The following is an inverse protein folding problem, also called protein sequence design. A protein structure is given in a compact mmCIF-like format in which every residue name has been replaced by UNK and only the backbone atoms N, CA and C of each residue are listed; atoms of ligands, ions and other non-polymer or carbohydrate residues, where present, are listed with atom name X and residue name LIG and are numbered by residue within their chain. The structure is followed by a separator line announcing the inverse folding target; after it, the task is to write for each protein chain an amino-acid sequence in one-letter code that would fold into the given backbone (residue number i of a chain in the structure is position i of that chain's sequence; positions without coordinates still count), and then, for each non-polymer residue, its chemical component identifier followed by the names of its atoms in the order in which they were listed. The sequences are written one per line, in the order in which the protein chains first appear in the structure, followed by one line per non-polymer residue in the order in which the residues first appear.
data_IF_047110301308
#
_entry.id   IF_047110301308
#
_cell.length_a   1.000
_cell.length_b   1.000
_cell.length_c   1.000
_cell.angle_alpha   90.00
_cell.angle_beta   90.00
_cell.angle_gamma   90.00
#
_symmetry.space_group_name_H-M   'P 1'
#
loop_
_entity.id
_entity.type
_entity.pdbx_description
1 polymer ?
#
# COMPACT_ATOMS: atom_id res chain seq x y z
N UNK A 1 2.07 -32.01 0.92
CA UNK A 1 2.51 -30.95 0.69
C UNK A 1 3.16 -30.16 1.49
N UNK A 2 4.40 -29.58 1.90
CA UNK A 2 4.50 -28.72 2.92
C UNK A 2 4.48 -27.33 2.56
N UNK A 3 3.72 -26.21 3.23
CA UNK A 3 3.54 -24.91 3.14
C UNK A 3 4.55 -24.32 4.57
N UNK A 4 5.49 -23.32 4.20
CA UNK A 4 5.96 -22.81 4.71
C UNK A 4 5.75 -21.48 4.77
N UNK A 5 5.78 -20.63 5.96
CA UNK A 5 5.72 -19.06 6.02
C UNK A 5 6.66 -18.06 6.73
N UNK A 6 6.88 -17.44 6.04
CA UNK A 6 8.38 -16.61 6.45
C UNK A 6 7.74 -15.29 7.22
N UNK A 7 8.24 -14.85 8.29
CA UNK A 7 8.28 -13.37 8.98
C UNK A 7 9.04 -12.94 8.16
N UNK A 8 8.80 -11.30 7.87
CA UNK A 8 9.33 -10.59 7.67
C UNK A 8 10.65 -10.15 8.01
N UNK A 9 11.85 -9.77 7.39
CA UNK A 9 12.73 -9.46 8.39
C UNK A 9 13.14 -7.92 8.46
N UNK A 10 12.11 -7.35 7.40
CA UNK A 10 11.72 -5.69 7.11
C UNK A 10 11.17 -5.13 8.78
N UNK A 11 11.88 -4.48 9.01
CA UNK A 11 11.52 -3.78 10.49
C UNK A 11 10.58 -2.82 10.69
N UNK A 12 10.37 -2.31 9.65
CA UNK A 12 9.21 -1.77 9.77
C UNK A 12 7.79 -2.36 9.41
N UNK A 13 7.74 -3.58 8.47
CA UNK A 13 6.88 -4.65 8.16
C UNK A 13 6.46 -5.51 9.23
N UNK A 14 5.43 -5.06 10.03
CA UNK A 14 4.72 -6.01 11.11
C UNK A 14 3.03 -6.85 11.01
N UNK A 15 3.98 -6.82 9.39
CA UNK A 15 2.57 -8.47 8.78
C UNK A 15 2.73 -9.64 8.84
N UNK A 16 1.69 -10.53 8.94
CA UNK A 16 1.92 -12.18 8.76
C UNK A 16 1.92 -12.22 7.70
N UNK A 17 2.43 -13.35 6.36
CA UNK A 17 2.02 -13.98 5.45
C UNK A 17 0.63 -14.83 5.87
N UNK A 18 0.43 -15.55 6.89
CA UNK A 18 -1.00 -16.09 7.59
C UNK A 18 -1.05 -15.09 8.91
N UNK A 19 -2.74 -15.53 8.64
CA UNK A 19 -3.17 -15.03 9.85
C UNK A 19 -4.31 -16.40 10.77
N UNK A 20 -4.74 -16.21 11.57
CA UNK A 20 -5.04 -17.23 12.44
C UNK A 20 -6.96 -17.61 11.90
N UNK A 21 -7.68 -16.30 11.50
CA UNK A 21 -8.81 -17.00 10.38
C UNK A 21 -8.35 -17.48 9.24
N UNK A 22 -7.29 -17.56 8.87
CA UNK A 22 -7.03 -18.49 6.65
C UNK A 22 -6.41 -20.10 7.25
N UNK A 23 -6.64 -20.33 8.60
CA UNK A 23 -5.40 -21.34 8.72
C UNK A 23 -6.23 -22.27 8.68
N UNK A 24 -7.33 -22.56 9.04
CA UNK A 24 -8.50 -23.85 8.46
C UNK A 24 -8.77 -24.29 6.97
N UNK A 25 -8.58 -23.27 6.10
CA UNK A 25 -8.33 -23.35 4.71
C UNK A 25 -7.17 -23.54 4.56
N UNK A 26 -5.53 -23.13 4.42
CA UNK A 26 -4.55 -24.04 4.78
C UNK A 26 -4.95 -25.15 4.93
N UNK A 27 -4.96 -25.89 6.04
CA UNK A 27 -5.22 -26.95 6.43
C UNK A 27 -6.15 -28.07 6.11
N UNK A 28 -7.03 -27.43 5.51
CA UNK A 28 -7.98 -28.58 4.62
C UNK A 28 -7.89 -28.48 3.30
N UNK A 29 -6.78 -28.38 2.20
CA UNK A 29 -5.84 -28.70 1.48
C UNK A 29 -5.17 -30.07 1.85
N UNK A 30 -4.78 -30.28 2.90
CA UNK A 30 -4.34 -31.17 3.42
C UNK A 30 -2.23 -31.35 3.55
N UNK A 31 -2.38 -29.61 3.79
CA UNK A 31 -0.74 -29.46 3.72
C UNK A 31 -0.42 -29.60 5.44
N UNK A 32 0.89 -29.98 5.35
CA UNK A 32 2.06 -29.70 6.47
C UNK A 32 1.86 -28.08 6.34
N UNK A 33 1.63 -27.36 7.44
CA UNK A 33 2.20 -25.91 7.37
C UNK A 33 2.85 -25.90 8.63
N UNK A 34 4.14 -25.02 8.23
CA UNK A 34 5.44 -24.59 8.78
C UNK A 34 5.54 -23.57 8.49
N UNK A 35 5.63 -22.38 10.21
CA UNK A 35 5.89 -21.30 10.35
C UNK A 35 7.18 -20.71 11.00
N UNK A 36 7.74 -19.72 10.64
CA UNK A 36 8.79 -19.25 11.64
C UNK A 36 8.39 -18.75 12.79
N UNK A 37 9.03 -18.89 13.72
CA UNK A 37 9.25 -18.58 14.86
C UNK A 37 8.77 -17.06 14.98
N UNK A 38 7.68 -16.59 15.85
CA UNK A 38 7.32 -15.01 16.25
C UNK A 38 6.77 -14.29 14.88
N UNK A 39 6.75 -15.12 13.81
CA UNK A 39 5.72 -14.69 12.78
C UNK A 39 4.37 -13.83 12.99
N UNK A 40 3.58 -13.94 14.01
CA UNK A 40 2.45 -13.82 14.48
C UNK A 40 2.95 -12.32 15.72
N UNK A 41 4.29 -11.75 16.09
CA UNK A 41 4.16 -10.80 16.57
C UNK A 41 3.41 -9.75 16.65
N UNK A 42 3.67 -9.94 15.08
CA UNK A 42 3.30 -7.98 14.69
C UNK A 42 1.67 -7.85 14.57
N UNK A 43 1.08 -9.05 14.60
CA UNK A 43 -0.28 -8.83 14.95
C UNK A 43 -1.05 -9.80 16.23
N UNK A 44 -0.12 -9.30 17.18
CA UNK A 44 -0.45 -9.55 18.23
C UNK A 44 -0.61 -11.47 18.70
N UNK A 45 -0.51 -12.11 17.59
CA UNK A 45 -0.26 -13.65 17.80
C UNK A 45 0.38 -14.19 18.12
N UNK A 46 0.44 -15.27 19.19
CA UNK A 46 2.05 -16.24 19.69
C UNK A 46 1.56 -17.10 19.07
N UNK A 47 2.93 -17.54 18.88
CA UNK A 47 3.36 -19.05 18.10
C UNK A 47 2.69 -20.29 19.01
N UNK A 48 2.19 -20.04 20.38
CA UNK A 48 1.47 -20.99 20.96
C UNK A 48 -0.30 -20.63 20.07
N UNK A 49 -0.20 -20.20 19.76
CA UNK A 49 -1.76 -20.27 19.21
C UNK A 49 -1.88 -20.69 17.76
N UNK A 50 -0.56 -20.31 16.99
CA UNK A 50 -0.72 -20.90 15.79
C UNK A 50 -0.42 -22.43 15.71
N UNK A 51 0.36 -23.18 16.77
CA UNK A 51 0.52 -24.40 17.14
C UNK A 51 -0.87 -25.02 17.47
N UNK A 52 -1.46 -24.80 18.27
CA UNK A 52 -3.02 -25.18 18.98
C UNK A 52 -3.98 -24.95 17.69
N UNK A 53 -3.63 -24.23 16.54
CA UNK A 53 -4.12 -24.24 15.02
C UNK A 53 -3.39 -25.56 14.48
N UNK A 54 -2.67 -26.06 14.54
CA UNK A 54 -2.39 -27.42 14.14
C UNK A 54 -1.04 -26.82 12.87
N UNK A 55 -1.25 -25.54 12.85
CA UNK A 55 0.23 -25.25 12.88
C UNK A 55 2.06 -25.54 13.47
N UNK A 56 2.61 -26.23 12.58
CA UNK A 56 4.33 -26.51 13.19
C UNK A 56 5.58 -25.28 13.51
N UNK A 57 5.64 -24.64 14.32
CA UNK A 57 6.60 -24.10 14.29
C UNK A 57 7.78 -24.34 14.19
N UNK A 58 9.10 -23.66 13.54
CA UNK A 58 10.26 -23.77 13.00
C UNK A 58 10.89 -22.60 13.09
N UNK A 59 12.53 -23.20 12.20
CA UNK A 59 13.63 -22.00 12.26
C UNK A 59 13.28 -21.34 10.76
N UNK A 60 13.94 -20.03 10.63
CA UNK A 60 13.52 -19.96 9.16
C UNK A 60 14.43 -20.99 8.21
N UNK A 61 15.59 -20.90 8.78
CA UNK A 61 15.99 -22.13 8.06
C UNK A 61 15.56 -23.49 7.65
N UNK A 62 14.84 -23.85 8.73
CA UNK A 62 14.29 -25.32 8.37
C UNK A 62 12.76 -24.96 7.37
N UNK A 63 12.10 -23.90 7.83
CA UNK A 63 11.23 -23.57 6.81
C UNK A 63 11.28 -22.88 5.38
N UNK A 64 12.66 -22.57 4.52
CA UNK A 64 13.23 -22.54 3.83
C UNK A 64 13.41 -24.46 3.32
N UNK A 65 14.62 -24.76 3.70
CA UNK A 65 14.71 -26.60 3.60
C UNK A 65 13.60 -27.10 2.99
N UNK A 66 12.66 -27.30 3.77
CA UNK A 66 11.27 -28.35 3.49
C UNK A 66 9.97 -27.59 3.03
N UNK A 67 10.18 -26.51 2.98
CA UNK A 67 9.07 -25.33 2.23
C UNK A 67 8.67 -26.62 0.72
N UNK A 68 7.62 -26.65 0.32
CA UNK A 68 7.11 -27.34 -1.55
C UNK A 68 6.69 -25.78 -1.98
N UNK A 69 6.06 -25.00 -0.98
CA UNK A 69 5.38 -23.87 -1.17
C UNK A 69 5.57 -22.96 0.06
N UNK A 70 6.68 -21.84 -0.23
CA UNK A 70 7.03 -21.20 0.84
C UNK A 70 6.32 -19.48 0.36
N UNK A 71 5.86 -19.00 1.57
CA UNK A 71 5.07 -18.02 1.48
C UNK A 71 6.05 -16.42 2.10
N UNK A 72 5.92 -15.83 1.96
CA UNK A 72 6.57 -14.29 2.14
C UNK A 72 6.20 -13.00 1.66
N UNK A 73 5.89 -11.71 2.51
CA UNK A 73 5.26 -10.90 2.28
C UNK A 73 6.80 -10.04 1.43
N UNK A 74 7.78 -10.16 1.59
CA UNK A 74 9.19 -9.68 1.15
C UNK A 74 9.87 -10.29 -0.28
N UNK A 75 11.01 -9.98 -0.64
CA UNK A 75 12.20 -10.73 -1.19
C UNK A 75 12.73 -11.32 -0.39
N UNK A 76 13.40 -12.15 -1.02
CA UNK A 76 14.25 -13.00 -0.52
C UNK A 76 15.52 -12.75 -0.71
N UNK A 77 16.84 -12.63 -0.19
CA UNK A 77 18.42 -12.67 -0.04
C UNK A 77 18.85 -13.68 -0.70
N UNK A 78 19.83 -13.87 -1.94
CA UNK A 78 20.25 -14.72 -2.45
C UNK A 78 20.96 -16.04 -1.26
N UNK A 79 20.74 -15.54 -0.04
CA UNK A 79 21.96 -16.56 0.26
C UNK A 79 20.52 -17.70 1.08
N UNK A 80 19.57 -16.77 1.07
CA UNK A 80 17.96 -17.59 1.63
C UNK A 80 17.38 -18.60 0.91
N UNK A 81 17.65 -17.75 -0.75
CA UNK A 81 17.37 -18.89 -1.82
C UNK A 81 18.04 -19.72 -2.18
N UNK A 82 19.41 -20.24 -1.55
CA UNK A 82 20.31 -21.54 -1.98
C UNK A 82 19.91 -22.30 -0.98
N UNK A 83 19.29 -21.91 0.18
CA UNK A 83 18.31 -22.99 1.12
C UNK A 83 17.40 -23.45 0.22
N UNK A 84 16.86 -23.17 -0.64
CA UNK A 84 15.30 -23.51 -0.95
C UNK A 84 15.70 -24.85 -2.13
N UNK A 85 14.92 -25.84 -1.67
CA UNK A 85 15.05 -26.96 -2.89
C UNK A 85 14.43 -26.63 -3.85
N UNK A 86 15.37 -27.56 -5.58
CA UNK A 86 14.33 -27.13 -6.47
C UNK A 86 13.46 -28.40 -6.67
N UNK A 87 12.76 -26.68 -7.58
CA UNK A 87 11.37 -27.30 -7.95
C UNK A 87 10.00 -27.01 -6.90
N UNK A 88 10.60 -26.20 -5.75
CA UNK A 88 9.46 -25.63 -4.90
C UNK A 88 9.44 -24.27 -4.98
N UNK A 89 7.83 -23.60 -4.91
CA UNK A 89 7.38 -22.37 -5.14
C UNK A 89 7.33 -21.39 -3.97
N UNK A 90 8.14 -20.37 -4.75
CA UNK A 90 8.20 -18.97 -3.69
C UNK A 90 6.97 -18.31 -4.57
N UNK A 91 6.23 -18.08 -3.05
CA UNK A 91 5.22 -16.98 -2.97
C UNK A 91 5.23 -16.15 -2.58
N UNK A 92 5.05 -14.50 -3.45
CA UNK A 92 4.98 -13.43 -2.36
C UNK A 92 5.09 -12.37 -2.88
N UNK A 93 5.05 -11.22 -2.29
CA UNK A 93 5.40 -9.64 -2.35
C UNK A 93 6.77 -9.83 -2.97
N UNK A 94 7.26 -9.49 -4.01
CA UNK A 94 8.56 -9.62 -4.32
C UNK A 94 9.19 -8.38 -4.97
N UNK A 95 8.18 -7.44 -5.52
CA UNK A 95 8.27 -6.10 -6.15
C UNK A 95 9.47 -6.58 -7.41
N UNK A 96 8.98 -7.01 -8.06
CA UNK A 96 9.47 -7.74 -9.48
C UNK A 96 10.39 -7.04 -10.43
N UNK A 97 9.78 -5.73 -10.17
CA UNK A 97 10.48 -4.69 -11.38
C UNK A 97 12.10 -4.06 -10.48
N UNK A 98 11.88 -4.01 -9.45
CA UNK A 98 13.06 -3.54 -8.53
C UNK A 98 14.28 -4.98 -8.24
N UNK A 99 13.96 -6.11 -8.39
CA UNK A 99 14.31 -6.96 -8.22
C UNK A 99 14.77 -8.04 -8.70
N UNK A 100 15.01 -7.32 -10.01
CA UNK A 100 15.62 -8.36 -11.14
C UNK A 100 16.90 -9.66 -10.91
N UNK A 101 17.52 -9.50 -9.75
CA UNK A 101 18.55 -10.22 -9.55
C UNK A 101 18.21 -11.56 -8.86
N UNK A 102 16.70 -11.19 -8.02
CA UNK A 102 15.76 -12.12 -7.39
C UNK A 102 15.84 -13.03 -8.53
N UNK A 103 15.30 -12.62 -9.48
CA UNK A 103 14.36 -13.53 -10.63
C UNK A 103 14.77 -14.41 -11.14
N UNK A 104 16.67 -13.94 -11.60
CA UNK A 104 17.43 -14.52 -12.15
C UNK A 104 18.02 -15.39 -11.24
N UNK A 105 18.16 -15.56 -10.07
CA UNK A 105 19.01 -16.49 -9.09
C UNK A 105 17.81 -17.73 -8.64
N UNK A 106 16.26 -17.22 -8.71
CA UNK A 106 15.51 -17.99 -8.33
C UNK A 106 15.49 -19.14 -9.89
N UNK A 107 15.46 -18.28 -11.22
CA UNK A 107 15.99 -19.19 -12.37
C UNK A 107 16.92 -20.15 -12.18
N UNK A 108 18.32 -19.95 -11.75
CA UNK A 108 18.89 -20.57 -11.68
C UNK A 108 19.05 -21.25 -10.80
N UNK A 109 18.41 -21.47 -9.82
CA UNK A 109 18.03 -22.45 -8.59
C UNK A 109 17.16 -23.41 -8.89
N UNK A 110 16.08 -23.08 -9.93
CA UNK A 110 15.17 -24.30 -10.16
C UNK A 110 14.19 -23.82 -9.55
N UNK A 111 14.22 -22.60 -8.94
CA UNK A 111 12.84 -22.21 -7.92
C UNK A 111 11.60 -21.41 -8.75
N UNK A 112 10.64 -22.43 -8.81
CA UNK A 112 9.04 -21.51 -9.71
C UNK A 112 8.73 -20.46 -8.70
N UNK A 113 8.40 -19.14 -9.17
CA UNK A 113 8.68 -17.72 -8.38
C UNK A 113 6.92 -16.79 -8.78
N UNK A 114 6.15 -17.04 -7.90
CA UNK A 114 4.80 -16.50 -7.75
C UNK A 114 4.59 -15.05 -7.42
N UNK A 115 4.96 -14.13 -8.17
CA UNK A 115 4.52 -12.59 -7.65
C UNK A 115 3.31 -12.44 -7.40
N UNK A 116 3.26 -12.36 -6.44
CA UNK A 116 1.73 -11.51 -6.17
C UNK A 116 1.02 -9.86 -6.88
N UNK A 117 2.42 -9.69 -7.21
CA UNK A 117 1.65 -8.09 -7.98
C UNK A 117 1.45 -8.05 -9.45
N UNK A 118 1.34 -9.38 -10.07
CA UNK A 118 0.95 -9.68 -11.05
C UNK A 118 -0.23 -10.46 -11.51
N UNK A 119 -0.98 -10.78 -10.53
CA UNK A 119 -2.29 -11.27 -9.90
C UNK A 119 -3.25 -10.46 -11.17
N UNK A 120 -3.76 -10.62 -12.13
CA UNK A 120 -4.55 -9.93 -12.71
C UNK A 120 -5.72 -9.26 -12.18
N UNK A 121 -6.09 -8.28 -12.63
CA UNK A 121 -6.78 -7.06 -11.76
C UNK A 121 -8.33 -7.27 -12.70
N UNK A 122 -8.85 -8.61 -12.45
CA UNK A 122 -10.04 -9.16 -13.12
C UNK A 122 -10.96 -9.31 -12.03
N UNK A 123 -12.81 -9.24 -12.17
CA UNK A 123 -13.62 -9.59 -11.81
C UNK A 123 -13.30 -10.99 -10.92
N UNK A 124 -12.38 -12.26 -11.05
CA UNK A 124 -12.87 -13.75 -10.40
C UNK A 124 -11.50 -13.05 -9.79
N UNK A 125 -10.22 -12.39 -9.93
CA UNK A 125 -9.10 -12.31 -9.04
C UNK A 125 -9.06 -11.17 -7.73
N UNK A 126 -10.27 -10.68 -7.79
CA UNK A 126 -10.22 -9.51 -6.77
C UNK A 126 -10.18 -9.93 -5.35
N UNK A 127 -10.33 -11.16 -5.13
CA UNK A 127 -9.80 -11.66 -3.73
C UNK A 127 -8.96 -11.76 -3.61
N UNK A 128 -7.83 -11.92 -4.54
CA UNK A 128 -6.52 -12.22 -4.56
C UNK A 128 -5.63 -10.62 -5.31
N UNK A 129 -6.71 -9.62 -5.02
CA UNK A 129 -5.43 -8.44 -5.48
C UNK A 129 -4.87 -8.12 -3.89
N UNK A 130 -4.03 -8.16 -3.86
CA UNK A 130 -2.95 -7.49 -2.52
C UNK A 130 -2.46 -6.18 -3.18
N UNK A 131 -2.58 -5.47 -3.88
CA UNK A 131 -2.34 -4.46 -4.03
C UNK A 131 -3.19 -3.59 -3.83
N UNK A 132 -4.28 -3.55 -4.38
CA UNK A 132 -5.50 -3.41 -3.69
C UNK A 132 -6.17 -3.08 -2.38
N UNK A 133 -5.76 -4.41 -1.78
CA UNK A 133 -6.23 -4.68 -0.56
C UNK A 133 -5.06 -3.71 0.43
N UNK A 134 -3.79 -3.76 0.37
CA UNK A 134 -2.82 -3.21 0.62
C UNK A 134 -2.97 -1.42 0.80
N UNK A 135 -3.34 -0.99 -0.43
CA UNK A 135 -3.38 0.35 -1.12
C UNK A 135 -4.75 0.80 0.10
N UNK A 136 -5.63 0.61 0.30
CA UNK A 136 -6.90 0.24 0.90
C UNK A 136 -6.78 0.73 2.36
N UNK A 137 -6.00 0.18 2.71
CA UNK A 137 -5.44 0.21 3.84
C UNK A 137 -4.49 1.43 4.54
N UNK A 138 -3.83 1.38 3.53
CA UNK A 138 -2.51 2.55 3.23
C UNK A 138 -3.52 3.60 3.31
N UNK A 139 -4.44 4.20 2.42
CA UNK A 139 -5.56 5.23 2.67
C UNK A 139 -5.74 5.65 3.66
N UNK A 140 -6.23 4.91 4.33
CA UNK A 140 -6.82 5.05 5.85
C UNK A 140 -5.53 5.75 6.87
N UNK A 141 -4.44 4.87 6.42
CA UNK A 141 -3.11 5.24 7.74
C UNK A 141 -2.82 6.59 7.09
N UNK A 142 -2.63 6.90 5.95
CA UNK A 142 -2.04 8.39 5.43
C UNK A 142 -2.55 9.44 6.29
N UNK A 143 -4.44 8.77 6.26
CA UNK A 143 -5.17 10.53 6.96
C UNK A 143 -4.91 10.32 8.38
N UNK A 144 -4.70 9.26 8.45
CA UNK A 144 -4.55 9.43 10.71
C UNK A 144 -3.19 9.88 11.03
N UNK A 145 -2.03 9.15 10.07
CA UNK A 145 -1.21 9.83 10.57
C UNK A 145 -0.88 11.43 9.99
N UNK A 146 -1.18 11.60 8.75
CA UNK A 146 -1.44 13.06 8.77
C UNK A 146 -2.39 14.08 10.08
N UNK A 147 -3.51 13.75 10.12
CA UNK A 147 -3.78 14.22 11.16
C UNK A 147 -3.37 14.22 12.50
N UNK A 148 -2.46 13.04 13.27
CA UNK A 148 -1.50 13.63 14.19
C UNK A 148 -0.52 14.31 14.11
N UNK A 149 0.07 14.63 13.22
CA UNK A 149 0.89 15.55 13.11
C UNK A 149 0.40 16.90 12.49
N UNK A 150 -0.74 17.63 12.42
CA UNK A 150 -1.75 18.51 12.14
C UNK A 150 -2.24 19.50 12.86
N UNK A 151 -1.68 20.42 13.33
CA UNK A 151 -1.75 21.33 14.70
C UNK A 151 -3.22 21.79 15.02
N UNK A 152 -4.09 21.55 13.96
CA UNK A 152 -5.97 22.12 14.25
C UNK A 152 -6.41 20.47 13.83
N UNK A 153 -8.02 20.71 14.28
CA UNK A 153 -8.91 19.56 14.21
C UNK A 153 -9.64 19.87 12.91
N UNK A 154 -9.37 18.18 12.68
CA UNK A 154 -10.03 17.61 11.14
C UNK A 154 -11.52 18.14 11.30
N UNK A 155 -12.52 17.78 12.02
CA UNK A 155 -13.79 18.49 12.29
C UNK A 155 -14.14 19.65 12.52
N UNK A 156 -15.52 20.30 11.88
CA UNK A 156 -16.16 21.29 12.08
C UNK A 156 -16.90 21.00 13.91
N UNK A 157 -16.10 21.64 14.79
CA UNK A 157 -16.45 21.75 16.27
C UNK A 157 -16.63 23.47 16.51
N UNK A 158 -18.29 23.46 17.08
CA UNK A 158 -18.60 24.27 18.13
C UNK A 158 -18.46 24.44 19.30
N UNK A 159 -17.73 25.97 19.73
CA UNK A 159 -17.35 26.14 21.20
C UNK A 159 -18.44 26.94 21.39
N UNK A 160 -18.21 27.27 22.85
CA UNK A 160 -18.64 28.70 23.48
C UNK A 160 -18.47 30.08 22.67
N UNK A 161 -16.93 30.12 22.09
CA UNK A 161 -16.25 30.96 21.99
C UNK A 161 -16.40 30.85 20.41
N UNK A 162 -17.01 30.42 19.95
CA UNK A 162 -17.25 30.27 18.17
C UNK A 162 -17.05 28.98 17.54
N UNK A 163 -16.96 28.90 16.23
CA UNK A 163 -17.16 28.01 15.47
C UNK A 163 -15.58 27.73 15.25
N UNK A 164 -14.81 26.31 15.58
CA UNK A 164 -13.67 26.26 14.42
C UNK A 164 -13.98 25.35 13.25
N UNK A 165 -13.76 26.15 11.91
CA UNK A 165 -13.39 25.65 10.80
C UNK A 165 -12.72 24.20 10.56
N UNK A 166 -13.73 23.07 9.88
CA UNK A 166 -12.70 21.74 9.40
C UNK A 166 -11.80 22.21 8.83
N UNK A 167 -10.85 21.49 8.78
CA UNK A 167 -9.33 21.38 8.29
C UNK A 167 -9.86 20.55 6.35
N UNK A 168 -9.07 21.47 5.92
CA UNK A 168 -9.09 21.10 4.47
C UNK A 168 -8.24 20.42 3.77
N UNK A 169 -8.39 18.54 3.40
CA UNK A 169 -7.60 17.65 2.86
C UNK A 169 -7.89 18.06 1.20
N UNK A 170 -6.35 17.89 0.44
CA UNK A 170 -6.82 17.92 -0.91
C UNK A 170 -6.04 15.98 -1.32
N UNK A 171 -6.70 15.76 -1.87
CA UNK A 171 -5.88 13.93 -2.24
C UNK A 171 -5.69 14.37 -3.95
N UNK A 172 -4.34 13.86 -4.42
CA UNK A 172 -3.62 14.18 -5.74
C UNK A 172 -3.35 12.18 -5.47
N UNK A 173 -4.39 12.13 -6.78
CA UNK A 173 -4.40 10.90 -7.37
C UNK A 173 -5.55 9.79 -6.58
N UNK A 174 -6.68 9.89 -7.50
CA UNK A 174 -8.05 8.88 -6.88
C UNK A 174 -7.58 7.47 -7.43
N UNK A 175 -7.02 6.23 -7.11
CA UNK A 175 -7.00 5.38 -7.08
C UNK A 175 -7.61 4.60 -5.99
N UNK A 176 -7.56 3.11 -5.78
CA UNK A 176 -7.88 2.77 -4.63
C UNK A 176 -7.54 3.18 -2.99
N UNK A 177 -6.11 3.66 -3.01
CA UNK A 177 -5.62 4.78 -2.15
C UNK A 177 -6.27 5.90 -1.60
N UNK A 178 -6.70 6.48 -2.71
CA UNK A 178 -7.00 8.05 -2.93
C UNK A 178 -8.60 8.16 -2.33
N UNK A 179 -9.29 6.86 -3.15
CA UNK A 179 -10.58 6.94 -2.60
C UNK A 179 -10.86 6.68 -1.44
N UNK A 180 -9.92 5.86 -0.44
CA UNK A 180 -9.87 5.73 1.22
C UNK A 180 -9.28 6.61 1.78
N UNK A 181 -8.42 7.55 1.07
CA UNK A 181 -8.03 8.24 1.74
C UNK A 181 -9.48 9.65 1.86
N UNK A 182 -10.12 10.31 1.08
CA UNK A 182 -10.59 11.17 0.89
C UNK A 182 -12.27 10.07 1.66
N UNK A 183 -12.47 8.85 1.32
CA UNK A 183 -13.80 8.68 2.64
C UNK A 183 -13.42 8.32 4.09
N UNK A 184 -11.80 8.57 4.65
CA UNK A 184 -11.82 8.28 6.15
C UNK A 184 -11.90 10.07 6.08
N UNK A 185 -10.88 10.88 5.39
CA UNK A 185 -11.08 12.47 5.57
C UNK A 185 -12.56 12.92 5.78
N UNK A 186 -13.22 12.67 4.88
CA UNK A 186 -14.72 12.62 5.13
C UNK A 186 -15.07 12.52 6.29
N UNK A 187 -15.24 11.27 7.06
CA UNK A 187 -15.79 10.36 7.94
C UNK A 187 -15.39 11.32 9.28
N UNK A 188 -13.86 11.92 8.94
CA UNK A 188 -13.30 12.38 10.10
C UNK A 188 -13.52 13.77 10.31
N UNK A 189 -15.19 14.48 9.38
CA UNK A 189 -15.32 15.34 9.03
C UNK A 189 -14.74 16.58 8.57
N UNK A 190 -13.49 16.37 8.07
CA UNK A 190 -12.55 17.38 7.00
C UNK A 190 -13.47 17.84 5.38
N UNK A 191 -13.16 18.74 5.12
CA UNK A 191 -13.64 19.20 4.20
C UNK A 191 -12.51 18.79 2.87
N UNK A 192 -13.05 18.04 2.17
CA UNK A 192 -11.87 17.18 1.31
C UNK A 192 -12.31 17.40 -0.66
N UNK A 193 -11.45 18.22 -0.95
CA UNK A 193 -10.71 18.27 -2.38
C UNK A 193 -9.97 17.38 -2.92
N UNK A 194 -10.33 16.27 -4.54
CA UNK A 194 -9.41 15.45 -5.01
C UNK A 194 -8.99 15.94 -6.74
N UNK A 195 -7.91 15.52 -6.79
CA UNK A 195 -7.44 15.82 -7.88
C UNK A 195 -6.76 13.88 -8.86
N UNK A 196 -7.84 14.11 -9.78
CA UNK A 196 -6.58 12.89 -10.82
C UNK A 196 -7.24 12.97 -12.02
N UNK A 197 -5.81 12.68 -13.03
CA UNK A 197 -6.28 13.18 -14.41
C UNK A 197 -6.96 12.22 -15.27
N UNK A 198 -7.94 11.46 -14.69
CA UNK A 198 -8.73 10.79 -15.01
C UNK A 198 -10.07 11.31 -15.10
N UNK A 199 -11.07 11.80 -15.43
CA UNK A 199 -12.50 12.52 -15.25
C UNK A 199 -13.04 11.34 -15.06
N UNK A 200 -12.70 9.92 -15.57
CA UNK A 200 -14.42 9.18 -15.04
C UNK A 200 -14.21 9.12 -13.48
N UNK A 201 -12.90 9.14 -12.56
CA UNK A 201 -13.39 9.10 -11.08
C UNK A 201 -14.10 10.07 -10.23
N UNK A 202 -15.07 11.47 -10.99
CA UNK A 202 -14.88 12.34 -10.54
C UNK A 202 -16.90 11.84 -10.12
N UNK A 203 -17.04 11.03 -10.58
CA UNK A 203 -18.37 10.21 -10.01
C UNK A 203 -18.71 9.41 -8.79
N UNK A 204 -16.92 9.28 -8.78
CA UNK A 204 -16.34 8.30 -7.48
C UNK A 204 -16.20 9.13 -6.49
N UNK A 205 -15.41 10.49 -6.64
CA UNK A 205 -15.21 11.24 -5.41
C UNK A 205 -16.55 12.15 -4.85
N UNK A 206 -17.21 12.25 -6.06
CA UNK A 206 -18.56 13.12 -5.72
C UNK A 206 -19.46 12.42 -4.73
N UNK A 207 -19.70 11.07 -5.16
CA UNK A 207 -20.57 10.28 -4.21
C UNK A 207 -20.32 9.54 -2.71
N UNK A 208 -18.69 10.02 -2.33
CA UNK A 208 -17.81 10.46 -1.27
C UNK A 208 -18.45 11.66 -0.71
N UNK A 209 -18.74 12.68 -0.82
CA UNK A 209 -19.28 13.63 -0.55
C UNK A 209 -17.90 14.85 -0.51
N UNK A 210 -16.78 14.62 -1.42
CA UNK A 210 -15.71 15.52 -1.55
C UNK A 210 -16.00 15.46 -3.20
N UNK A 211 -15.36 16.80 -3.15
CA UNK A 211 -15.63 17.92 -4.58
C UNK A 211 -14.21 17.46 -5.14
N UNK A 212 -14.59 17.31 -6.59
CA UNK A 212 -13.33 16.98 -7.65
C UNK A 212 -13.17 17.76 -8.11
N UNK A 213 -11.74 18.15 -8.05
CA UNK A 213 -10.97 19.30 -8.76
C UNK A 213 -10.80 19.38 -9.76
N UNK A 214 -11.71 20.17 -11.08
CA UNK A 214 -11.63 19.68 -12.68
C UNK A 214 -10.45 20.78 -12.78
N UNK A 215 -9.63 20.24 -13.68
CA UNK A 215 -8.21 20.84 -14.69
C UNK A 215 -8.26 19.88 -15.70
N UNK A 216 -8.82 21.02 -17.00
CA UNK A 216 -8.70 20.49 -18.37
C UNK A 216 -7.47 20.66 -18.68
N UNK A 217 -7.15 19.35 -18.76
CA UNK A 217 -5.81 19.10 -19.59
C UNK A 217 -5.87 18.52 -20.99
N UNK A 218 -7.11 18.65 -21.44
CA UNK A 218 -7.21 18.18 -23.27
C UNK A 218 -7.61 16.48 -22.81
N UNK A 219 -7.53 16.21 -24.26
CA UNK A 219 -7.66 14.45 -23.56
C UNK A 219 -7.08 13.63 -23.00
N UNK A 220 -7.13 13.24 -21.57
CA UNK A 220 -6.09 12.46 -20.97
C UNK A 220 -7.11 11.21 -20.95
N UNK A 221 -6.79 9.58 -20.72
CA UNK A 221 -7.03 8.62 -20.38
C UNK A 221 -6.35 7.72 -19.59
N UNK A 222 -7.02 6.13 -19.30
CA UNK A 222 -6.40 5.67 -18.49
C UNK A 222 -5.93 3.92 -19.67
N UNK A 223 -4.98 3.31 -18.80
CA UNK A 223 -4.06 1.77 -19.67
C UNK A 223 -4.96 1.19 -18.95
N UNK A 224 -5.16 -0.54 -20.08
CA UNK A 224 -6.10 -1.42 -19.94
C UNK A 224 -6.05 -2.09 -18.11
N UNK A 225 -5.23 -1.50 -17.53
CA UNK A 225 -5.02 -2.00 -15.91
C UNK A 225 -5.33 -0.67 -14.79
N UNK A 226 -6.22 0.35 -15.62
CA UNK A 226 -6.47 1.67 -14.64
C UNK A 226 -5.42 2.32 -14.31
N UNK A 227 -4.73 2.53 -14.54
CA UNK A 227 -3.39 3.24 -14.12
C UNK A 227 -4.07 4.97 -15.48
N UNK A 228 -3.62 6.21 -15.28
CA UNK A 228 -3.11 7.55 -16.01
C UNK A 228 -1.82 6.80 -16.55
N UNK A 229 -2.74 7.59 -18.09
CA UNK A 229 -1.32 7.61 -19.46
C UNK A 229 -0.94 8.75 -19.25
N UNK A 230 0.13 8.71 -19.37
CA UNK A 230 1.26 9.72 -19.46
C UNK A 230 0.65 10.75 -20.19
N UNK A 231 0.89 12.17 -19.35
CA UNK A 231 0.58 13.56 -19.59
C UNK A 231 1.99 14.14 -20.68
N UNK A 232 1.52 15.05 -21.65
CA UNK A 232 2.66 16.21 -21.92
C UNK A 232 3.22 16.95 -21.20
N UNK A 233 4.86 17.56 -21.69
CA UNK A 233 5.26 18.38 -20.73
C UNK A 233 3.93 19.48 -20.75
N UNK A 234 3.38 19.87 -21.31
CA UNK A 234 2.43 21.45 -21.39
C UNK A 234 1.53 20.64 -20.44
N UNK A 235 1.01 19.67 -20.62
CA UNK A 235 -0.34 19.03 -19.31
C UNK A 235 0.47 19.13 -18.11
N UNK A 236 1.38 18.44 -18.11
CA UNK A 236 2.38 18.64 -16.52
C UNK A 236 2.49 19.60 -16.10
N UNK A 237 2.70 20.93 -16.79
CA UNK A 237 2.83 22.39 -16.46
C UNK A 237 1.93 22.81 -15.98
N UNK A 238 0.83 22.91 -16.77
CA UNK A 238 -0.74 23.40 -16.35
C UNK A 238 -1.40 22.18 -15.10
N UNK A 239 -1.20 21.08 -15.02
CA UNK A 239 -1.61 20.30 -13.90
C UNK A 239 -0.63 21.12 -12.70
N UNK A 240 0.68 20.93 -12.46
CA UNK A 240 1.41 21.51 -11.52
C UNK A 240 1.29 22.73 -11.11
N UNK A 241 0.61 23.96 -12.06
CA UNK A 241 0.67 25.14 -11.71
C UNK A 241 -1.26 25.65 -10.55
N UNK A 242 -2.12 24.41 -11.52
CA UNK A 242 -3.51 24.48 -11.03
C UNK A 242 -3.70 24.29 -9.36
N UNK A 243 -2.60 22.57 -9.58
CA UNK A 243 -2.66 22.30 -8.56
C UNK A 243 -2.47 22.65 -7.16
N UNK A 244 -1.00 23.52 -7.86
CA UNK A 244 -0.23 23.99 -6.24
C UNK A 244 -1.23 25.38 -5.93
N UNK A 245 -2.30 26.04 -6.61
CA UNK A 245 -3.19 26.83 -5.93
C UNK A 245 -4.33 26.22 -5.01
N UNK A 246 -3.99 25.08 -4.61
CA UNK A 246 -5.08 24.18 -4.00
C UNK A 246 -4.30 23.99 -2.94
N UNK A 247 -3.22 22.71 -2.94
CA UNK A 247 -1.73 23.06 -2.23
C UNK A 247 -2.01 23.83 -1.37
N UNK A 248 -1.40 25.04 -1.79
CA UNK A 248 -1.66 26.24 -0.68
C UNK A 248 -2.44 26.56 0.24
N UNK A 249 -4.05 26.31 -0.24
CA UNK A 249 -4.85 26.74 0.19
C UNK A 249 -5.44 25.48 1.64
N UNK A 250 -4.91 24.46 1.37
CA UNK A 250 -5.12 22.65 1.85
C UNK A 250 -4.13 22.63 3.60
N UNK A 251 -4.66 22.23 4.54
CA UNK A 251 -4.62 21.63 5.40
C UNK A 251 -3.35 20.82 5.59
N UNK A 252 -4.18 19.69 4.89
CA UNK A 252 -3.34 18.70 4.43
C UNK A 252 -3.53 18.04 2.93
N UNK A 253 -2.10 17.96 2.19
CA UNK A 253 -2.13 17.18 1.03
C UNK A 253 -2.00 15.75 1.37
N UNK A 254 -2.26 14.90 0.55
CA UNK A 254 -2.17 13.35 0.27
C UNK A 254 -1.95 13.32 -1.18
N UNK A 255 -0.50 12.70 -1.16
CA UNK A 255 -0.03 12.48 -2.72
C UNK A 255 -0.12 10.89 -2.55
N UNK A 256 -0.58 10.13 -3.72
CA UNK A 256 -1.28 8.79 -3.90
C UNK A 256 -0.49 7.79 -5.43
N UNK A 257 0.05 8.59 -6.32
CA UNK A 257 0.48 8.69 -7.58
C UNK A 257 1.35 7.82 -7.47
N UNK A 258 1.33 6.34 -8.10
CA UNK A 258 2.02 5.38 -8.47
C UNK A 258 2.07 5.19 -9.96
N UNK A 259 3.21 4.91 -10.39
CA UNK A 259 3.13 3.89 -11.39
C UNK A 259 3.74 2.62 -11.82
N UNK A 260 3.23 1.50 -12.09
CA UNK A 260 3.71 0.29 -11.73
C UNK A 260 4.56 0.15 -12.45
N UNK A 261 6.33 -0.65 -11.87
CA UNK A 261 7.28 -0.57 -12.25
C UNK A 261 8.10 0.52 -12.93
N UNK A 262 7.73 1.58 -12.02
CA UNK A 262 8.12 2.83 -12.83
C UNK A 262 8.35 3.84 -11.58
N UNK A 263 9.49 4.80 -11.53
CA UNK A 263 9.58 5.22 -10.72
C UNK A 263 7.62 6.82 -10.93
N UNK A 264 7.83 7.28 -9.23
CA UNK A 264 6.35 7.98 -8.70
C UNK A 264 6.38 9.69 -10.00
N UNK A 265 5.39 9.87 -10.25
CA UNK A 265 6.04 11.31 -11.05
C UNK A 265 6.25 12.26 -9.77
N UNK A 266 7.08 13.38 -9.40
CA UNK A 266 6.67 14.28 -8.87
C UNK A 266 5.69 15.66 -9.11
N UNK A 267 4.61 15.59 -8.29
CA UNK A 267 3.73 16.56 -7.90
C UNK A 267 3.90 18.14 -7.30
N UNK A 268 3.95 17.67 -5.99
CA UNK A 268 4.75 18.65 -5.57
C UNK A 268 5.87 19.44 -5.67
N UNK A 269 6.19 20.13 -5.99
CA UNK A 269 7.69 20.93 -5.69
C UNK A 269 7.79 21.52 -4.23
N UNK A 270 9.24 22.24 -4.10
CA UNK A 270 9.69 23.05 -3.16
C UNK A 270 8.89 24.35 -3.52
N UNK A 271 8.36 25.23 -4.56
CA UNK A 271 7.80 25.92 -4.74
C UNK A 271 6.79 26.00 -4.35
N UNK A 272 5.50 25.23 -4.50
CA UNK A 272 4.66 24.63 -4.19
C UNK A 272 4.70 24.68 -2.34
N UNK A 273 5.71 23.86 -2.18
CA UNK A 273 5.36 23.68 -0.30
C UNK A 273 5.78 25.09 0.16
N UNK A 274 6.84 26.07 -0.41
CA UNK A 274 6.80 27.27 0.22
C UNK A 274 5.67 28.15 0.21
N UNK A 275 4.81 27.70 -0.31
CA UNK A 275 3.70 28.49 -0.72
C UNK A 275 2.47 28.10 0.38
N UNK A 276 2.58 26.82 0.90
CA UNK A 276 1.61 26.38 1.61
C UNK A 276 1.60 27.08 3.23
N UNK A 277 0.77 27.22 3.70
CA UNK A 277 0.55 27.51 5.40
C UNK A 277 1.32 26.98 6.35
N UNK A 278 2.50 27.19 7.29
CA UNK A 278 3.46 26.75 8.21
C UNK A 278 2.14 26.51 9.05
N UNK A 279 2.43 24.90 9.26
CA UNK A 279 1.80 23.90 10.19
C UNK A 279 1.00 23.09 9.38
N UNK A 280 0.79 22.96 8.04
CA UNK A 280 0.34 22.50 6.98
C UNK A 280 1.14 20.62 6.89
N UNK A 281 0.42 19.61 6.79
CA UNK A 281 1.23 18.57 6.62
C UNK A 281 0.58 17.88 4.93
N UNK A 282 2.00 17.29 4.47
CA UNK A 282 1.95 16.52 3.45
C UNK A 282 2.37 15.37 3.85
N UNK A 283 1.56 14.22 3.28
CA UNK A 283 1.68 12.60 3.24
C UNK A 283 2.24 12.09 1.92
N UNK A 284 3.11 11.86 1.54
CA UNK A 284 3.93 11.35 0.51
C UNK A 284 3.63 9.78 0.30
N UNK A 285 2.65 9.20 -0.12
CA UNK A 285 2.40 7.80 -0.06
C UNK A 285 3.35 6.73 -1.06
N UNK A 286 3.90 7.65 -2.05
CA UNK A 286 5.01 7.15 -3.23
C UNK A 286 6.41 7.08 -3.09
N UNK A 287 6.37 7.71 -1.09
CA UNK A 287 8.04 8.05 -1.06
C UNK A 287 9.04 6.75 -1.44
N UNK A 288 8.89 5.75 -1.44
CA UNK A 288 9.79 3.61 -1.84
C UNK A 288 9.28 4.42 -3.17
N UNK A 289 8.44 4.46 -3.74
CA UNK A 289 8.96 4.82 -5.48
C UNK A 289 9.24 5.98 -6.18
N UNK A 290 10.27 6.40 -5.12
CA UNK A 290 10.90 7.75 -5.66
C UNK A 290 10.19 9.40 -4.80
N UNK A 291 9.00 9.09 -4.58
CA UNK A 291 8.09 10.29 -3.96
C UNK A 291 7.51 11.09 -5.25
N UNK A 292 6.09 11.89 -4.16
CA UNK A 292 5.16 12.74 -5.22
C UNK A 292 5.83 13.65 -5.03
N UNK A 293 6.60 13.76 -3.49
CA UNK A 293 6.47 15.21 -3.31
C UNK A 293 8.12 15.82 -2.80
N UNK A 294 8.86 16.61 -3.39
CA UNK A 294 9.69 17.16 -3.31
C UNK A 294 11.07 17.50 -2.03
N UNK A 295 11.98 16.34 -1.84
CA UNK A 295 12.71 16.52 -0.56
C UNK A 295 11.70 15.49 0.35
N UNK A 296 10.73 14.96 0.29
CA UNK A 296 10.37 13.44 0.95
C UNK A 296 11.51 12.18 1.40
N UNK A 297 11.36 11.84 2.18
CA UNK A 297 12.23 10.84 2.67
C UNK A 297 11.58 9.90 3.33
N UNK A 298 12.14 8.67 3.24
CA UNK A 298 11.05 6.98 3.50
C UNK A 298 11.87 6.93 4.77
N UNK A 299 10.69 7.12 5.70
CA UNK A 299 10.41 6.90 6.91
C UNK A 299 11.31 7.97 8.35
N UNK A 300 10.94 8.95 7.44
CA UNK A 300 10.89 10.36 8.01
C UNK A 300 10.01 11.38 7.66
N UNK A 301 9.92 12.50 9.04
CA UNK A 301 8.78 13.82 8.87
C UNK A 301 10.28 14.64 8.84
N UNK A 302 10.12 14.97 7.59
CA UNK A 302 10.87 16.79 6.76
C UNK A 302 10.12 17.71 7.28
N UNK A 303 11.01 18.78 7.62
CA UNK A 303 10.29 20.09 7.80
C UNK A 303 10.56 21.16 6.68
N UNK A 304 9.92 21.61 6.24
CA UNK A 304 10.48 22.86 4.87
C UNK A 304 9.66 24.19 5.59
N UNK A 305 9.88 25.19 5.82
CA UNK A 305 8.72 26.30 5.89
C UNK A 305 7.88 26.11 7.03
N UNK A 306 7.96 25.59 8.27
CA UNK A 306 6.77 25.28 8.84
C UNK A 306 6.02 23.86 8.48
N UNK A 307 6.25 23.76 7.24
CA UNK A 307 5.30 22.40 6.50
C UNK A 307 5.95 21.06 6.77
N UNK A 308 5.30 20.01 7.44
CA UNK A 308 5.41 19.09 7.43
C UNK A 308 5.65 17.76 6.31
N UNK A 309 6.30 17.23 5.51
CA UNK A 309 6.69 16.29 4.70
C UNK A 309 6.63 14.70 5.49
N UNK A 310 6.06 14.04 5.50
CA UNK A 310 5.83 12.62 5.57
C UNK A 310 6.04 11.53 4.35
N UNK A 311 6.80 11.15 4.67
CA UNK A 311 7.08 9.50 3.86
C UNK A 311 7.41 8.53 4.92
N UNK A 312 6.02 7.42 4.86
CA UNK A 312 6.15 5.94 6.08
C UNK A 312 6.35 5.20 4.73
N UNK A 313 7.09 4.01 4.57
CA UNK A 313 7.41 2.64 4.38
C UNK A 313 6.36 1.80 4.85
N UNK A 314 6.04 0.83 4.30
CA UNK A 314 5.33 -0.01 4.63
C UNK A 314 3.79 0.02 5.02
N UNK A 315 3.37 1.35 4.79
CA UNK A 315 2.30 1.93 5.54
C UNK A 315 0.90 0.95 5.42
N UNK A 316 0.52 0.30 5.24
CA UNK A 316 -0.86 -1.03 5.68
C UNK A 316 0.05 -1.74 7.06
N UNK A 317 1.29 -1.69 6.94
CA UNK A 317 2.02 -2.47 8.11
C UNK A 317 1.81 -1.62 9.55
N UNK A 318 0.58 -0.22 9.62
CA UNK A 318 0.60 0.29 10.66
C UNK A 318 -0.78 -0.69 11.06
N UNK A 319 -1.77 -0.78 10.33
CA UNK A 319 -2.58 -1.63 10.41
C UNK A 319 -2.73 -3.19 10.22
N UNK A 320 -1.71 -3.50 10.87
CA UNK A 320 -1.07 -4.99 10.66
C UNK A 320 -1.77 -6.20 10.42
N UNK A 321 -2.94 -6.23 11.49
CA UNK A 321 -3.74 -7.54 12.14
C UNK A 321 -4.75 -7.38 10.73
N UNK A 322 -5.29 -5.89 10.26
CA UNK A 322 -6.36 -6.29 9.10
C UNK A 322 -5.36 -6.44 7.88
N UNK A 323 -4.20 -6.32 7.51
CA UNK A 323 -3.13 -5.71 6.19
C UNK A 323 -2.71 -7.70 6.33
N UNK A 324 -2.61 -8.02 7.43
CA UNK A 324 -2.26 -9.74 7.25
C UNK A 324 -3.47 -10.31 6.69
N UNK A 325 -4.55 -10.06 7.33
CA UNK A 325 -5.97 -10.86 6.92
C UNK A 325 -6.45 -10.76 5.63
N UNK A 326 -6.17 -8.98 5.27
CA UNK A 326 -7.04 -8.71 3.98
C UNK A 326 -6.25 -9.68 2.40
N UNK A 327 -5.10 -10.04 2.48
CA UNK A 327 -4.48 -10.99 1.38
C UNK A 327 -4.81 -12.13 1.84
N UNK A 328 -6.16 -12.47 1.93
CA UNK A 328 -7.02 -13.83 1.65
C UNK A 328 -6.60 -14.80 0.37
N UNK A 329 -5.51 -13.80 0.05
CA UNK A 329 -4.84 -13.72 -1.73
C UNK A 329 -3.90 -15.75 -1.59
N UNK A 330 -3.26 -15.60 -0.42
CA UNK A 330 -2.52 -16.26 -0.21
C UNK A 330 -3.45 -18.09 -0.27
N UNK A 331 -3.98 -17.77 0.57
CA UNK A 331 -5.28 -19.11 0.50
C UNK A 331 -6.18 -19.57 -0.46
N UNK A 332 -6.36 -17.89 -1.25
CA UNK A 332 -6.92 -18.50 -2.71
C UNK A 332 -6.23 -19.12 -4.07
N UNK A 333 -4.86 -18.48 -3.45
CA UNK A 333 -3.91 -19.16 -4.81
C UNK A 333 -3.29 -20.69 -4.66
N UNK A 334 -3.24 -21.07 -3.37
CA UNK A 334 -3.67 -22.63 -2.78
C UNK A 334 -4.34 -23.54 -3.33
N UNK A 335 -5.33 -22.70 -3.49
CA UNK A 335 -6.59 -23.79 -4.03
C UNK A 335 -6.71 -24.24 -5.74
N UNK A 336 -6.36 -25.76 -5.45
CA UNK A 336 -6.51 -26.56 -6.77
C UNK A 336 -7.52 -25.82 -7.98
N UNK A 337 -7.51 -25.55 -8.91
CA UNK A 337 -8.18 -25.29 -10.04
C UNK A 337 -9.03 -25.82 -10.26
N UNK A 338 -8.83 -27.29 -9.84
CA UNK A 338 -9.66 -28.32 -10.57
C UNK A 338 -11.50 -28.44 -9.73
N UNK A 339 -12.42 -27.71 -10.29
CA UNK A 339 -13.04 -27.65 -10.82
C UNK A 339 -13.43 -27.04 -11.71
N UNK A 340 -13.64 -27.94 -12.90
CA UNK A 340 -14.36 -27.44 -14.04
C UNK A 340 -15.87 -26.95 -13.48
N UNK A 341 -16.04 -26.11 -14.41
CA UNK A 341 -17.71 -25.70 -13.80
C UNK A 341 -17.57 -25.17 -16.05
#
# INVERSE_FOLDING_TARGET
MIISALKSSVSTDSRSPIHIDTISTLLNLGADVFFEENIGRGINVSDKIFEQSGLKKSSREECLKKGDLIITNQPLGDDELKLIKPNSTLLGMINPFSNQSLIESCSNLKINLVSMEFIPRITRAQKMDVLSSQANLAGYVAVIESAKHLSTALPMMMTAAGTLKPAKVFVIGVGVAGLQAIATAKRLGARVEAFDTRDVVEEQVNSLGAKFVKIDLGETGETDQGYAKELSEEQIKKQKELQSKVCERSDIVITTAQLFGRPAPLLVDNKTIDRMMPGSVIFDMAVESGGNVEGSEVDKVVERNGVKIIGISNLASKVSNHASLAPVSYTHLTLPTNREV
#
